data_IF_290608443593
#
_entry.id   IF_290608443593
#
_cell.length_a   1.000
_cell.length_b   1.000
_cell.length_c   1.000
_cell.angle_alpha   90.00
_cell.angle_beta   90.00
_cell.angle_gamma   90.00
#
_symmetry.space_group_name_H-M   'P 1'
#
loop_
_entity.id
_entity.type
_entity.pdbx_description
1 polymer ?
#
# COMPACT_ATOMS: atom_id res chain seq x y z
N UNK A 1 -37.71 27.33 61.93
CA UNK A 1 -38.18 26.48 60.79
C UNK A 1 -37.21 26.69 59.66
N UNK A 2 -36.44 25.28 59.78
CA UNK A 2 -35.83 24.60 58.38
C UNK A 2 -36.42 24.59 57.13
N UNK A 3 -36.79 24.99 56.47
CA UNK A 3 -37.10 24.81 54.67
C UNK A 3 -36.05 23.85 54.28
N UNK A 4 -36.66 22.44 54.38
CA UNK A 4 -36.39 21.36 53.87
C UNK A 4 -36.93 21.18 51.91
N UNK A 5 -36.48 21.93 51.30
CA UNK A 5 -36.90 21.97 49.69
C UNK A 5 -35.80 22.35 48.87
N UNK A 6 -34.90 21.53 48.44
CA UNK A 6 -33.50 21.62 47.48
C UNK A 6 -33.02 20.55 47.33
N UNK A 7 -34.27 19.22 46.57
CA UNK A 7 -33.79 18.37 46.29
C UNK A 7 -33.75 18.66 44.60
N UNK A 8 -32.70 18.33 43.85
CA UNK A 8 -32.18 18.86 42.92
C UNK A 8 -33.02 17.77 41.90
N UNK A 9 -33.65 18.57 40.99
CA UNK A 9 -34.78 17.96 39.53
C UNK A 9 -33.53 17.72 38.33
N UNK A 10 -32.51 17.30 39.03
CA UNK A 10 -30.79 17.22 37.69
C UNK A 10 -30.62 15.96 36.95
N UNK A 11 -31.94 14.85 37.06
CA UNK A 11 -31.42 13.41 36.87
C UNK A 11 -31.80 13.08 35.00
N UNK A 12 -32.33 14.19 34.61
CA UNK A 12 -31.97 13.82 33.06
C UNK A 12 -31.12 14.08 32.75
N UNK A 13 -31.06 16.14 32.84
CA UNK A 13 -29.68 17.08 32.49
C UNK A 13 -28.71 16.62 32.42
N UNK A 14 -28.17 15.92 33.95
CA UNK A 14 -26.44 15.68 34.27
C UNK A 14 -26.27 14.44 33.75
N UNK A 15 -27.06 13.47 33.46
CA UNK A 15 -26.70 12.11 32.32
C UNK A 15 -26.47 12.86 31.26
N UNK A 16 -27.35 13.43 30.10
CA UNK A 16 -26.89 13.11 29.12
C UNK A 16 -25.68 14.60 28.90
N UNK A 17 -25.69 15.45 29.92
CA UNK A 17 -24.37 15.85 29.89
C UNK A 17 -23.36 15.32 29.97
N UNK A 18 -23.50 14.18 31.18
CA UNK A 18 -22.14 13.47 31.57
C UNK A 18 -21.85 12.38 30.27
N UNK A 19 -22.94 12.20 29.72
CA UNK A 19 -22.61 11.07 28.93
C UNK A 19 -22.06 11.80 27.25
N UNK A 20 -22.23 12.92 27.11
CA UNK A 20 -21.76 14.05 25.58
C UNK A 20 -20.24 14.27 25.89
N UNK A 21 -19.95 14.53 27.67
CA UNK A 21 -18.70 14.82 28.30
C UNK A 21 -17.55 13.57 28.27
N UNK A 22 -18.26 12.52 28.30
CA UNK A 22 -17.91 10.95 28.54
C UNK A 22 -17.23 10.43 27.00
N UNK A 23 -18.44 10.83 26.14
CA UNK A 23 -17.61 10.14 24.86
C UNK A 23 -17.12 11.38 23.91
N UNK A 24 -17.10 12.61 24.10
CA UNK A 24 -16.09 13.80 23.78
C UNK A 24 -14.25 13.26 24.49
N UNK A 25 -14.41 12.83 25.49
CA UNK A 25 -13.07 12.79 25.97
C UNK A 25 -13.04 11.36 25.47
N UNK A 26 -13.86 10.74 25.66
CA UNK A 26 -13.10 9.32 25.05
C UNK A 26 -12.45 9.44 23.59
N UNK A 27 -13.41 10.32 22.94
CA UNK A 27 -12.68 10.39 21.22
C UNK A 27 -11.28 11.31 21.52
N UNK A 28 -11.23 12.48 21.90
CA UNK A 28 -10.23 13.31 21.94
C UNK A 28 -8.26 12.10 22.61
N UNK A 29 -9.15 11.27 23.30
CA UNK A 29 -7.79 10.51 23.83
C UNK A 29 -7.44 9.45 22.60
N UNK A 30 -8.52 8.97 22.07
CA UNK A 30 -8.82 7.91 20.92
C UNK A 30 -7.66 8.72 19.92
N UNK A 31 -7.88 9.61 19.85
CA UNK A 31 -7.59 10.28 18.87
C UNK A 31 -6.01 10.57 19.02
N UNK A 32 -5.89 11.08 20.06
CA UNK A 32 -4.44 11.59 20.84
C UNK A 32 -3.52 9.91 20.80
N UNK A 33 -3.83 9.29 21.20
CA UNK A 33 -3.63 7.88 21.58
C UNK A 33 -2.90 7.41 19.84
N UNK A 34 -3.90 7.65 19.12
CA UNK A 34 -3.85 6.79 17.65
C UNK A 34 -2.71 7.75 17.03
N UNK A 35 -2.73 9.50 16.89
CA UNK A 35 -1.47 9.99 16.59
C UNK A 35 -0.20 9.95 17.37
N UNK A 36 -0.37 9.63 18.52
CA UNK A 36 0.90 9.31 18.88
C UNK A 36 1.76 8.36 18.49
N UNK A 37 0.57 6.74 18.67
CA UNK A 37 0.97 5.76 18.14
C UNK A 37 1.61 5.53 16.66
N UNK A 38 0.87 6.20 15.73
CA UNK A 38 1.27 6.45 14.44
C UNK A 38 2.88 7.70 14.13
N UNK A 39 3.01 8.58 15.11
CA UNK A 39 4.24 8.87 15.10
C UNK A 39 5.69 8.33 15.85
N UNK A 40 5.16 7.36 17.03
CA UNK A 40 6.09 6.24 17.23
C UNK A 40 6.44 5.26 16.49
N UNK A 41 5.45 4.88 15.32
CA UNK A 41 5.89 4.20 14.52
C UNK A 41 6.49 4.45 13.55
N UNK A 42 5.80 5.74 13.19
CA UNK A 42 7.01 6.74 11.95
C UNK A 42 8.30 6.94 12.23
N UNK A 43 8.45 7.27 13.17
CA UNK A 43 9.66 7.71 13.98
C UNK A 43 11.20 6.29 14.04
N UNK A 44 10.23 5.28 14.47
CA UNK A 44 10.79 3.76 14.64
C UNK A 44 11.04 3.50 12.87
N UNK A 45 10.06 3.41 12.08
CA UNK A 45 10.45 3.26 10.45
C UNK A 45 11.76 4.16 9.98
N UNK A 46 11.60 5.46 10.29
CA UNK A 46 12.31 6.50 10.03
C UNK A 46 13.68 6.39 10.53
N UNK A 47 13.93 6.00 11.93
CA UNK A 47 15.09 5.53 12.30
C UNK A 47 15.62 4.21 11.59
N UNK A 48 15.04 3.13 11.20
CA UNK A 48 15.39 1.93 10.64
C UNK A 48 15.66 2.33 9.10
N UNK A 49 15.36 3.20 8.45
CA UNK A 49 15.92 3.65 7.17
C UNK A 49 17.07 4.49 7.32
N UNK A 50 17.16 5.35 8.29
CA UNK A 50 18.45 6.13 8.58
C UNK A 50 19.39 5.56 9.18
N UNK A 51 19.34 4.26 9.44
CA UNK A 51 20.55 3.21 10.11
C UNK A 51 20.99 2.47 9.07
N UNK A 52 19.90 2.23 7.73
CA UNK A 52 19.93 1.37 7.02
C UNK A 52 20.65 2.10 5.15
N UNK A 53 20.48 3.38 5.78
CA UNK A 53 20.72 4.13 4.55
C UNK A 53 22.07 5.47 4.98
N UNK A 54 22.46 5.04 5.94
CA UNK A 54 23.56 5.79 6.79
C UNK A 54 23.44 7.63 6.24
N UNK A 55 21.97 8.27 6.39
CA UNK A 55 21.96 9.48 5.87
C UNK A 55 20.79 9.88 7.02
N UNK A 56 21.57 11.34 7.90
CA UNK A 56 20.97 11.44 9.19
C UNK A 56 20.30 12.99 8.68
N UNK A 57 20.21 13.20 7.73
CA UNK A 57 19.56 14.48 7.10
C UNK A 57 18.19 14.63 7.00
N UNK A 58 17.07 12.89 6.91
CA UNK A 58 15.96 12.85 6.48
C UNK A 58 14.95 13.10 7.90
N UNK A 59 16.27 13.01 9.16
CA UNK A 59 15.11 13.26 10.58
C UNK A 59 14.80 14.21 11.03
N UNK A 60 15.51 15.70 10.70
CA UNK A 60 15.25 17.17 11.29
C UNK A 60 14.69 17.57 10.45
N UNK A 61 14.07 17.00 8.89
CA UNK A 61 12.93 17.70 8.18
C UNK A 61 11.38 17.39 8.41
N UNK A 62 11.54 16.36 9.28
CA UNK A 62 10.12 15.56 9.66
C UNK A 62 9.71 15.92 11.13
N UNK A 63 10.76 16.71 12.01
CA UNK A 63 10.62 17.26 13.20
C UNK A 63 10.00 18.38 13.20
N UNK A 64 10.71 19.35 12.24
CA UNK A 64 10.18 20.35 11.63
C UNK A 64 8.80 21.02 11.24
N UNK A 65 8.44 19.94 10.50
CA UNK A 65 7.12 19.66 9.67
C UNK A 65 5.72 19.37 10.53
N UNK A 66 6.12 18.54 11.72
CA UNK A 66 5.24 18.08 13.03
C UNK A 66 4.67 19.54 13.43
N UNK A 67 5.64 20.91 13.83
CA UNK A 67 4.96 21.95 14.30
C UNK A 67 4.28 22.56 13.22
N UNK A 68 4.28 22.67 11.90
CA UNK A 68 3.94 23.37 11.07
C UNK A 68 2.93 22.69 10.14
N UNK A 69 2.39 21.96 10.27
CA UNK A 69 1.41 21.32 8.95
C UNK A 69 -0.31 21.68 9.70
N UNK A 70 0.11 22.21 10.79
CA UNK A 70 -1.40 22.47 11.26
C UNK A 70 -2.57 23.24 10.59
N UNK A 71 -1.79 24.23 9.38
CA UNK A 71 -2.33 25.09 8.80
C UNK A 71 -2.61 24.95 7.11
N UNK A 72 -2.22 23.41 6.55
CA UNK A 72 -2.62 23.40 4.82
C UNK A 72 -3.20 22.16 4.78
N UNK A 73 -4.92 21.71 5.14
CA UNK A 73 -5.02 20.22 4.94
C UNK A 73 -6.42 19.83 4.31
N UNK A 74 -6.73 21.32 3.92
CA UNK A 74 -8.56 21.28 3.57
C UNK A 74 -8.80 20.61 2.55
N UNK A 75 -8.20 20.26 1.36
CA UNK A 75 -8.54 19.53 0.67
C UNK A 75 -8.52 17.75 0.84
N UNK A 76 -7.36 17.49 1.78
CA UNK A 76 -6.94 16.16 1.98
C UNK A 76 -8.48 15.32 2.82
N UNK A 77 -8.67 16.47 3.71
CA UNK A 77 -9.66 15.97 4.32
C UNK A 77 -11.14 15.32 3.83
N UNK A 78 -11.68 15.94 2.87
CA UNK A 78 -12.84 15.70 2.49
C UNK A 78 -12.99 14.33 1.88
N UNK A 79 -11.71 13.71 1.20
CA UNK A 79 -11.19 12.75 0.98
C UNK A 79 -11.10 11.76 1.59
N UNK A 80 -10.64 11.52 2.69
CA UNK A 80 -10.76 11.01 3.64
C UNK A 80 -12.21 10.74 4.58
N UNK A 81 -12.31 11.72 4.76
CA UNK A 81 -14.17 11.45 5.13
C UNK A 81 -14.87 10.57 4.39
N UNK A 82 -15.17 11.39 2.72
CA UNK A 82 -15.75 10.22 2.12
C UNK A 82 -15.31 8.81 2.05
N UNK A 83 -13.85 8.12 1.98
CA UNK A 83 -13.51 6.89 2.43
C UNK A 83 -14.09 6.82 3.94
N UNK A 84 -13.88 7.52 4.72
CA UNK A 84 -14.40 6.83 5.94
C UNK A 84 -15.88 6.47 5.91
N UNK A 85 -16.84 7.49 5.44
CA UNK A 85 -18.09 7.37 5.37
C UNK A 85 -18.68 5.66 4.70
N UNK A 86 -17.62 5.03 3.73
CA UNK A 86 -18.15 3.81 3.45
C UNK A 86 -18.09 2.94 4.63
N UNK A 87 -17.11 2.90 5.54
CA UNK A 87 -16.30 2.02 6.90
C UNK A 87 -17.48 2.22 7.62
N UNK A 88 -18.02 3.44 8.25
CA UNK A 88 -18.83 3.53 9.00
C UNK A 88 -20.15 3.27 8.98
N UNK A 89 -20.47 3.50 7.29
CA UNK A 89 -21.96 2.92 6.93
C UNK A 89 -22.36 1.81 7.39
N UNK A 90 -21.37 0.75 7.22
CA UNK A 90 -21.93 -0.75 8.17
C UNK A 90 -21.98 -0.38 9.47
N UNK A 91 -21.37 -0.37 10.71
CA UNK A 91 -21.36 -0.46 12.14
C UNK A 91 -22.69 0.24 12.19
N UNK A 92 -23.16 2.05 11.42
CA UNK A 92 -24.29 2.35 11.47
C UNK A 92 -25.38 1.40 11.13
N UNK A 93 -25.27 0.86 10.08
CA UNK A 93 -26.49 0.42 9.61
C UNK A 93 -26.43 -1.10 10.72
N UNK A 94 -25.42 -1.95 10.86
CA UNK A 94 -26.04 -2.77 11.95
C UNK A 94 -26.48 -2.07 12.90
N UNK A 95 -25.99 -1.13 13.46
CA UNK A 95 -26.77 -0.60 15.02
C UNK A 95 -28.13 0.18 14.83
N UNK A 96 -28.44 0.52 14.06
CA UNK A 96 -29.90 0.57 13.30
C UNK A 96 -30.74 -0.14 12.92
N UNK A 97 -30.51 -1.40 12.32
CA UNK A 97 -30.84 -2.32 12.38
C UNK A 97 -31.27 -3.58 13.61
N UNK A 98 -30.23 -3.50 13.82
CA UNK A 98 -29.73 -4.69 15.77
C UNK A 98 -29.64 -3.98 16.90
N UNK A 99 -29.62 -2.54 17.12
CA UNK A 99 -29.27 -2.13 18.27
C UNK A 99 -27.91 -2.44 19.12
N UNK A 100 -27.49 -2.56 20.19
CA UNK A 100 -26.34 -3.01 21.08
C UNK A 100 -26.10 -3.98 20.61
N UNK A 101 -26.22 -5.30 19.95
CA UNK A 101 -26.00 -6.39 19.67
C UNK A 101 -25.41 -6.54 18.34
N UNK A 102 -25.92 -5.32 17.85
CA UNK A 102 -25.60 -4.83 16.22
C UNK A 102 -24.17 -4.34 16.45
N UNK A 103 -24.08 -3.40 17.32
CA UNK A 103 -22.80 -2.63 17.60
C UNK A 103 -21.35 -3.47 18.08
N UNK A 104 -21.87 -4.56 18.98
CA UNK A 104 -20.96 -5.63 19.39
C UNK A 104 -20.33 -6.62 18.55
N UNK A 105 -21.91 -6.75 17.14
CA UNK A 105 -21.28 -7.84 16.27
C UNK A 105 -20.18 -7.07 15.87
N UNK A 106 -20.60 -5.21 15.33
CA UNK A 106 -19.89 -4.24 14.44
C UNK A 106 -17.79 -4.79 14.95
N UNK A 107 -17.66 -4.45 16.17
CA UNK A 107 -16.64 -4.28 17.31
C UNK A 107 -16.04 -5.92 16.51
N UNK A 108 -16.46 -7.01 16.99
CA UNK A 108 -16.28 -8.15 16.25
C UNK A 108 -15.93 -8.51 15.40
N UNK A 109 -16.42 -8.40 14.31
CA UNK A 109 -16.28 -8.17 12.79
C UNK A 109 -14.81 -7.28 12.78
N UNK A 110 -15.09 -6.33 13.25
CA UNK A 110 -13.84 -5.23 12.88
C UNK A 110 -12.26 -5.35 13.64
N UNK A 111 -12.51 -5.89 14.91
CA UNK A 111 -11.23 -6.81 15.41
C UNK A 111 -10.62 -8.26 14.30
N UNK A 112 -11.90 -8.81 13.64
CA UNK A 112 -11.70 -9.81 12.88
C UNK A 112 -10.53 -9.24 11.80
N UNK A 113 -11.21 -8.45 11.47
CA UNK A 113 -10.46 -7.84 10.06
C UNK A 113 -9.23 -7.34 10.24
N UNK A 114 -8.92 -6.85 11.39
CA UNK A 114 -7.40 -6.15 11.89
C UNK A 114 -6.25 -7.62 11.61
N UNK A 115 -7.02 -9.07 11.90
CA UNK A 115 -6.04 -10.12 11.74
C UNK A 115 -6.02 -10.31 10.88
N UNK A 116 -7.29 -10.51 9.98
CA UNK A 116 -7.61 -11.22 8.64
C UNK A 116 -6.99 -10.43 7.32
N UNK A 117 -6.96 -9.38 7.26
CA UNK A 117 -6.34 -8.43 6.45
C UNK A 117 -4.58 -8.75 6.42
N UNK A 118 -3.97 -8.11 7.41
CA UNK A 118 -2.37 -8.46 7.81
C UNK A 118 -2.06 -9.74 7.89
N UNK A 119 -2.79 -10.77 7.53
CA UNK A 119 -2.37 -12.36 7.66
C UNK A 119 -2.57 -12.73 5.86
N UNK A 120 -3.78 -12.29 5.50
CA UNK A 120 -3.84 -12.83 4.35
C UNK A 120 -3.00 -11.78 3.44
N UNK A 121 -2.65 -10.39 3.48
CA UNK A 121 -1.56 -9.75 3.03
C UNK A 121 -0.24 -10.92 2.46
N UNK A 122 0.51 -10.79 4.09
CA UNK A 122 1.36 -11.70 4.23
C UNK A 122 1.60 -13.37 3.19
N UNK A 123 -0.03 -13.89 3.16
CA UNK A 123 -0.07 -14.85 2.31
C UNK A 123 0.07 -14.61 0.62
N UNK A 124 -0.67 -13.41 0.25
CA UNK A 124 -0.59 -13.19 -1.37
C UNK A 124 1.02 -12.32 -1.64
N UNK A 125 1.94 -11.88 -0.50
CA UNK A 125 3.06 -11.69 -0.87
C UNK A 125 3.48 -12.62 -0.80
N UNK A 126 3.91 -13.64 0.14
CA UNK A 126 4.68 -14.88 -0.12
C UNK A 126 3.93 -16.07 -1.25
N UNK A 127 2.80 -15.71 -1.37
CA UNK A 127 2.45 -16.49 -3.03
C UNK A 127 2.67 -16.15 -4.23
N UNK A 128 2.51 -14.59 -4.34
CA UNK A 128 3.28 -13.55 -5.44
C UNK A 128 4.49 -13.92 -5.37
N UNK A 129 5.50 -14.10 -4.66
CA UNK A 129 7.43 -13.92 -3.98
C UNK A 129 7.38 -15.56 -4.65
N UNK A 130 6.87 -16.78 -4.28
CA UNK A 130 6.59 -18.33 -4.97
C UNK A 130 6.46 -18.21 -6.48
N UNK A 131 5.57 -17.30 -6.32
CA UNK A 131 5.37 -17.62 -8.47
C UNK A 131 6.44 -16.90 -9.06
N UNK A 132 6.71 -15.93 -8.38
CA UNK A 132 7.93 -15.32 -8.95
C UNK A 132 8.90 -15.85 -9.53
N UNK A 133 9.77 -16.78 -8.39
CA UNK A 133 11.02 -17.70 -8.33
C UNK A 133 10.48 -18.96 -9.46
N UNK A 134 9.22 -19.12 -9.18
CA UNK A 134 8.80 -20.60 -10.27
C UNK A 134 8.86 -19.92 -11.61
N UNK A 135 8.61 -18.55 -11.61
CA UNK A 135 8.29 -18.76 -13.30
C UNK A 135 9.84 -17.96 -13.80
N UNK A 136 10.78 -17.49 -13.11
CA UNK A 136 12.09 -17.45 -13.09
C UNK A 136 13.11 -18.72 -13.37
N UNK A 137 12.30 -20.00 -12.63
CA UNK A 137 13.23 -21.08 -12.59
C UNK A 137 12.30 -22.08 -13.93
N UNK A 138 11.35 -21.33 -14.12
CA UNK A 138 11.11 -22.25 -15.48
C UNK A 138 12.05 -21.86 -16.56
N UNK A 139 11.69 -20.29 -16.46
CA UNK A 139 12.83 -19.50 -17.74
C UNK A 139 14.47 -19.86 -17.39
N UNK A 140 14.58 -20.40 -17.00
CA UNK A 140 15.69 -20.91 -16.38
C UNK A 140 15.63 -22.62 -17.02
N UNK A 141 15.09 -23.29 -16.99
CA UNK A 141 14.50 -24.94 -17.64
C UNK A 141 14.69 -24.50 -18.87
N UNK A 142 14.13 -23.41 -19.12
CA UNK A 142 13.93 -23.14 -21.06
C UNK A 142 14.96 -22.63 -21.77
N UNK A 143 15.96 -21.49 -20.52
CA UNK A 143 17.30 -21.60 -20.84
C UNK A 143 18.38 -22.19 -21.06
N UNK A 144 18.06 -23.29 -20.15
CA UNK A 144 18.72 -24.60 -20.37
C UNK A 144 19.15 -25.32 -21.25
N UNK A 145 17.98 -25.11 -22.13
CA UNK A 145 18.40 -25.77 -23.21
C UNK A 145 19.11 -24.93 -24.08
N UNK A 146 20.04 -24.57 -24.30
CA UNK A 146 21.03 -24.16 -25.56
C UNK A 146 20.63 -23.66 -26.53
N UNK A 147 20.72 -22.25 -26.29
CA UNK A 147 20.58 -22.17 -27.67
C UNK A 147 22.04 -21.73 -27.99
N UNK A 148 22.74 -23.15 -28.70
CA UNK A 148 23.73 -22.95 -29.98
C UNK A 148 24.22 -21.61 -31.05
N UNK A 149 24.76 -20.30 -30.30
CA UNK A 149 24.26 -19.50 -31.13
C UNK A 149 25.81 -19.91 -31.78
N UNK A 150 26.29 -19.71 -33.10
CA UNK A 150 27.28 -19.29 -33.82
C UNK A 150 27.51 -18.23 -34.01
N UNK A 151 28.74 -17.48 -33.60
CA UNK A 151 29.43 -16.13 -33.95
C UNK A 151 29.31 -16.04 -35.72
N UNK A 152 28.65 -14.83 -35.99
CA UNK A 152 28.88 -14.41 -37.73
C UNK A 152 30.37 -14.48 -37.34
N UNK A 153 30.87 -14.72 -38.52
CA UNK A 153 32.20 -14.56 -38.96
C UNK A 153 32.26 -13.55 -39.39
N UNK A 154 33.64 -12.57 -38.62
CA UNK A 154 34.15 -10.80 -39.15
C UNK A 154 34.51 -10.95 -40.57
N UNK A 155 33.32 -10.30 -41.00
CA UNK A 155 33.79 -9.96 -42.31
C UNK A 155 34.76 -9.10 -42.71
N UNK A 156 35.99 -8.59 -42.80
CA UNK A 156 36.97 -7.78 -42.97
C UNK A 156 36.09 -7.00 -43.99
N UNK A 157 36.51 -5.68 -44.05
CA UNK A 157 36.33 -4.24 -44.58
C UNK A 157 36.86 -4.31 -46.29
N UNK A 158 37.98 -4.70 -45.99
CA UNK A 158 39.06 -4.99 -47.27
C UNK A 158 38.52 -5.71 -48.48
N UNK A 159 37.76 -6.29 -48.21
CA UNK A 159 37.56 -7.23 -49.46
C UNK A 159 36.27 -7.12 -49.60
N UNK A 160 35.36 -6.44 -49.96
CA UNK A 160 34.06 -6.29 -50.98
C UNK A 160 33.46 -7.39 -52.05
N UNK A 161 32.93 -8.61 -52.13
CA UNK A 161 32.07 -9.29 -52.51
C UNK A 161 32.80 -9.39 -54.54
N UNK A 162 33.96 -9.63 -54.58
CA UNK A 162 34.72 -9.42 -55.74
C UNK A 162 34.57 -10.81 -56.48
N UNK A 163 34.47 -12.10 -55.23
CA UNK A 163 34.21 -13.45 -55.62
C UNK A 163 32.65 -14.01 -56.12
N UNK A 164 32.09 -12.90 -56.10
CA UNK A 164 30.33 -13.53 -55.63
C UNK A 164 29.84 -12.64 -57.43
N UNK A 165 30.50 -11.79 -58.09
CA UNK A 165 30.30 -11.06 -59.32
C UNK A 165 31.39 -11.87 -60.47
N UNK A 166 32.52 -12.40 -60.35
CA UNK A 166 33.17 -13.02 -61.52
C UNK A 166 32.55 -14.79 -61.61
N UNK A 167 31.42 -14.71 -61.47
CA UNK A 167 30.94 -16.35 -61.58
C UNK A 167 29.81 -15.66 -62.43
N UNK A 168 29.17 -14.62 -62.56
CA UNK A 168 27.64 -14.51 -63.50
C UNK A 168 27.86 -13.87 -64.84
N UNK A 169 29.34 -13.68 -65.36
CA UNK A 169 29.42 -13.50 -66.58
C UNK A 169 29.74 -14.49 -67.65
N UNK A 170 29.47 -15.58 -67.51
CA UNK A 170 29.47 -16.72 -68.45
C UNK A 170 28.65 -17.77 -68.42
N UNK A 171 27.70 -17.45 -68.54
CA UNK A 171 26.56 -18.27 -68.94
C UNK A 171 25.08 -18.02 -69.70
N UNK A 172 25.45 -17.13 -70.65
CA UNK A 172 24.84 -16.89 -71.80
C UNK A 172 25.39 -17.18 -73.20
N UNK A 173 24.75 -18.13 -73.78
CA UNK A 173 24.89 -18.17 -75.12
C UNK A 173 25.18 -20.37 -74.91
N UNK A 174 24.10 -20.92 -75.23
CA UNK A 174 24.23 -22.09 -76.26
C UNK A 174 22.86 -22.74 -75.93
N UNK A 175 21.65 -22.19 -76.32
CA UNK A 175 20.29 -22.49 -76.19
C UNK A 175 19.80 -22.54 -77.76
N UNK A 176 20.63 -23.31 -78.82
CA UNK A 176 20.27 -23.78 -79.94
C UNK A 176 20.20 -24.95 -80.63
N UNK A 177 20.05 -25.89 -81.04
CA UNK A 177 20.30 -26.63 -82.28
C UNK A 177 20.81 -28.35 -81.86
N UNK A 178 19.53 -28.99 -81.77
CA UNK A 178 20.36 -30.07 -82.30
C UNK A 178 19.26 -31.52 -82.21
#
# INVERSE_FOLDING_TARGET
MFNLYQFPVQSHTGLISGMAQGTTSLVSNTVYALSDAATQFSKAAHKGIVAFTFDDQAVARMEKQQKGVASHSKGVINEVLEGLTGLLQSPINEAEKHGLPGLLSGIAFGVTGLVARPAASILEVTGKTAQSIRNHSRLYHLRSKHYRVRLPRPLSRELPLKALLLGRSNRHISAYGG
#
